data_IF_044248057919
#
_entry.id   IF_044248057919
#
_cell.length_a   1.000
_cell.length_b   1.000
_cell.length_c   1.000
_cell.angle_alpha   90.00
_cell.angle_beta   90.00
_cell.angle_gamma   90.00
#
_symmetry.space_group_name_H-M   'P 1'
#
loop_
_entity.id
_entity.type
_entity.pdbx_description
1 polymer ?
#
# COMPACT_ATOMS: atom_id res chain seq x y z
N UNK A 1 -48.02 -25.86 -23.27
CA UNK A 1 -48.47 -24.33 -22.46
C UNK A 1 -47.45 -24.35 -21.65
N UNK A 2 -46.55 -23.64 -21.26
CA UNK A 2 -45.71 -22.69 -20.85
C UNK A 2 -46.01 -22.36 -19.95
N UNK A 3 -46.60 -22.55 -18.35
CA UNK A 3 -46.91 -21.90 -17.04
C UNK A 3 -46.09 -21.08 -16.71
N UNK A 4 -46.44 -20.12 -16.02
CA UNK A 4 -45.70 -19.24 -15.33
C UNK A 4 -44.44 -19.79 -14.01
N UNK A 5 -44.98 -20.71 -13.68
CA UNK A 5 -44.77 -21.39 -12.87
C UNK A 5 -43.06 -22.40 -13.52
N UNK A 6 -43.14 -22.62 -14.70
CA UNK A 6 -42.25 -23.54 -14.88
C UNK A 6 -41.12 -22.42 -15.90
N UNK A 7 -41.87 -21.14 -16.59
CA UNK A 7 -40.73 -20.07 -17.16
C UNK A 7 -40.26 -19.35 -15.72
N UNK A 8 -40.89 -19.64 -14.11
CA UNK A 8 -40.23 -18.99 -12.81
C UNK A 8 -38.88 -19.88 -12.74
N UNK A 9 -39.33 -21.33 -13.36
CA UNK A 9 -38.35 -22.20 -12.69
C UNK A 9 -38.51 -23.06 -10.97
N UNK A 10 -39.75 -22.76 -11.07
CA UNK A 10 -39.89 -22.45 -9.09
C UNK A 10 -39.16 -23.97 -8.76
N UNK A 11 -39.20 -25.13 -8.85
CA UNK A 11 -38.21 -27.23 -9.09
C UNK A 11 -36.78 -25.92 -8.87
N UNK A 12 -36.21 -25.00 -8.93
CA UNK A 12 -35.03 -24.70 -8.71
C UNK A 12 -34.51 -24.17 -7.61
N UNK A 13 -36.10 -23.65 -6.93
CA UNK A 13 -35.85 -22.88 -5.66
C UNK A 13 -36.70 -23.32 -4.39
N UNK A 14 -37.40 -24.59 -4.88
CA UNK A 14 -38.23 -25.15 -3.91
C UNK A 14 -38.35 -26.29 -3.81
N UNK A 15 -38.42 -27.76 -2.81
CA UNK A 15 -39.13 -29.19 -3.56
C UNK A 15 -40.08 -29.04 -3.50
N UNK A 16 -40.73 -30.25 -4.48
CA UNK A 16 -41.77 -30.73 -4.85
C UNK A 16 -41.79 -30.72 -5.98
N UNK A 17 -43.22 -30.68 -6.42
CA UNK A 17 -43.42 -30.42 -7.95
C UNK A 17 -45.01 -29.81 -8.10
N UNK A 18 -45.11 -29.44 -9.42
CA UNK A 18 -46.51 -28.60 -9.63
C UNK A 18 -48.27 -29.55 -9.31
N UNK A 19 -47.57 -30.71 -9.51
CA UNK A 19 -48.73 -31.92 -9.23
C UNK A 19 -48.75 -32.04 -7.93
N UNK A 20 -48.36 -32.07 -6.88
CA UNK A 20 -47.59 -32.90 -6.04
C UNK A 20 -47.94 -31.45 -4.84
N UNK A 21 -48.15 -30.29 -4.94
CA UNK A 21 -47.05 -29.37 -4.41
C UNK A 21 -45.59 -28.78 -3.78
N UNK A 22 -45.39 -27.50 -3.59
CA UNK A 22 -44.42 -27.36 -2.92
C UNK A 22 -43.82 -27.77 -1.57
N UNK A 23 -43.67 -28.06 -1.27
CA UNK A 23 -43.16 -29.10 0.07
C UNK A 23 -41.89 -28.09 1.18
N UNK A 24 -40.84 -27.43 0.66
CA UNK A 24 -39.59 -27.31 1.57
C UNK A 24 -39.40 -26.12 0.24
N UNK A 25 -37.76 -25.57 1.03
CA UNK A 25 -37.52 -24.85 0.11
C UNK A 25 -36.01 -25.11 -0.24
N UNK A 26 -35.55 -24.91 -1.03
CA UNK A 26 -33.94 -25.30 -1.74
C UNK A 26 -33.00 -24.18 -1.23
N UNK A 27 -31.56 -23.85 -1.52
CA UNK A 27 -30.81 -23.40 -1.41
C UNK A 27 -30.63 -22.86 -2.29
N UNK A 28 -30.61 -21.15 -2.77
CA UNK A 28 -30.46 -20.75 -3.61
C UNK A 28 -29.49 -20.72 -4.92
N UNK A 29 -30.22 -21.05 -6.19
CA UNK A 29 -28.80 -20.74 -6.64
C UNK A 29 -28.10 -19.86 -7.13
N UNK A 30 -27.08 -20.32 -7.13
CA UNK A 30 -25.21 -19.42 -7.23
C UNK A 30 -25.37 -18.60 -9.01
N UNK A 31 -26.25 -19.33 -9.40
CA UNK A 31 -26.76 -18.09 -11.22
C UNK A 31 -27.07 -16.93 -11.30
N UNK A 32 -27.25 -16.08 -11.59
CA UNK A 32 -27.39 -14.72 -11.51
C UNK A 32 -28.37 -15.07 -12.92
N UNK A 33 -29.64 -15.07 -13.21
CA UNK A 33 -30.53 -14.32 -14.53
C UNK A 33 -30.82 -13.50 -14.46
N UNK A 34 -31.98 -13.11 -16.09
CA UNK A 34 -32.35 -12.17 -16.65
C UNK A 34 -33.96 -11.88 -15.90
N UNK A 35 -33.86 -10.49 -16.53
CA UNK A 35 -35.62 -10.18 -15.54
C UNK A 35 -36.28 -11.11 -16.16
N UNK A 36 -37.09 -11.93 -15.10
CA UNK A 36 -38.30 -12.59 -15.51
C UNK A 36 -39.37 -11.52 -16.09
N UNK A 37 -40.12 -11.60 -17.14
CA UNK A 37 -40.77 -10.97 -18.26
C UNK A 37 -41.59 -11.69 -18.43
N UNK A 38 -43.17 -11.00 -18.19
CA UNK A 38 -44.27 -12.03 -19.05
C UNK A 38 -43.83 -12.10 -20.45
N UNK A 39 -44.48 -13.13 -20.81
CA UNK A 39 -44.99 -13.36 -21.54
C UNK A 39 -45.89 -13.14 -23.13
N UNK A 40 -46.93 -12.24 -22.27
CA UNK A 40 -47.91 -11.52 -22.83
C UNK A 40 -47.66 -10.53 -23.31
N UNK A 41 -46.99 -9.26 -22.06
CA UNK A 41 -46.36 -8.26 -22.13
C UNK A 41 -45.14 -7.64 -22.39
N UNK A 42 -44.41 -8.36 -22.01
CA UNK A 42 -42.83 -8.32 -21.60
C UNK A 42 -42.85 -7.86 -20.24
N UNK A 43 -43.90 -7.19 -19.64
CA UNK A 43 -43.71 -6.46 -18.73
C UNK A 43 -42.77 -7.19 -17.27
N UNK A 44 -41.75 -6.75 -16.74
CA UNK A 44 -41.30 -7.11 -15.64
C UNK A 44 -42.10 -7.96 -14.45
N UNK A 45 -42.02 -9.22 -13.93
CA UNK A 45 -42.71 -10.06 -13.52
C UNK A 45 -42.30 -9.03 -11.54
N UNK A 46 -43.18 -8.70 -11.35
CA UNK A 46 -42.73 -7.91 -10.18
C UNK A 46 -44.11 -7.70 -8.73
N UNK A 47 -44.29 -7.86 -7.70
CA UNK A 47 -44.96 -7.91 -6.34
C UNK A 47 -45.83 -9.13 -6.37
N UNK A 48 -45.58 -10.23 -7.38
CA UNK A 48 -46.40 -11.30 -6.80
C UNK A 48 -45.78 -11.92 -5.82
N UNK A 49 -46.56 -12.52 -4.52
CA UNK A 49 -46.37 -13.36 -3.46
C UNK A 49 -45.62 -14.65 -3.48
N UNK A 50 -46.31 -15.48 -4.73
CA UNK A 50 -45.89 -16.70 -4.84
C UNK A 50 -44.13 -17.21 -5.55
N UNK A 51 -44.38 -15.93 -6.46
CA UNK A 51 -42.62 -15.71 -6.99
C UNK A 51 -41.52 -14.75 -5.76
N UNK A 52 -42.60 -14.22 -4.99
CA UNK A 52 -41.38 -13.46 -4.04
C UNK A 52 -40.04 -13.84 -3.87
N UNK A 53 -39.78 -15.16 -3.12
CA UNK A 53 -38.21 -15.63 -3.31
C UNK A 53 -37.52 -15.29 -4.60
N UNK A 54 -38.20 -15.92 -5.91
CA UNK A 54 -37.18 -15.73 -7.29
C UNK A 54 -37.07 -14.01 -7.47
N UNK A 55 -38.21 -13.47 -7.20
CA UNK A 55 -38.42 -11.81 -7.42
C UNK A 55 -36.97 -11.16 -6.78
N UNK A 56 -37.01 -11.48 -5.46
CA UNK A 56 -36.66 -10.67 -4.41
C UNK A 56 -35.19 -11.21 -4.65
N UNK A 57 -34.49 -12.14 -5.02
CA UNK A 57 -33.42 -12.47 -5.09
C UNK A 57 -32.54 -12.06 -6.63
N UNK A 58 -33.47 -12.01 -7.31
CA UNK A 58 -33.16 -11.43 -8.91
C UNK A 58 -33.01 -9.85 -8.30
N UNK A 59 -33.96 -9.37 -7.61
CA UNK A 59 -33.81 -7.99 -7.42
C UNK A 59 -32.69 -7.82 -6.46
N UNK A 60 -32.20 -8.17 -5.71
CA UNK A 60 -30.98 -8.71 -5.25
C UNK A 60 -29.17 -8.80 -5.91
N UNK A 61 -29.55 -9.82 -7.05
CA UNK A 61 -28.78 -10.10 -7.92
C UNK A 61 -28.40 -8.75 -8.34
N UNK A 62 -29.21 -7.79 -9.34
CA UNK A 62 -28.98 -7.04 -10.11
C UNK A 62 -28.95 -5.55 -9.38
N UNK A 63 -28.72 -5.81 -7.69
CA UNK A 63 -28.25 -4.05 -7.32
C UNK A 63 -26.87 -4.38 -6.85
N UNK A 64 -26.53 -5.76 -6.49
CA UNK A 64 -24.90 -6.30 -6.13
C UNK A 64 -24.52 -6.24 -7.55
N UNK A 65 -25.05 -6.59 -9.13
CA UNK A 65 -24.41 -6.35 -10.16
C UNK A 65 -23.65 -5.21 -10.33
N UNK A 66 -24.95 -3.74 -10.11
CA UNK A 66 -25.09 -2.33 -10.61
C UNK A 66 -23.67 -2.10 -9.20
N UNK A 67 -23.62 -2.41 -8.22
CA UNK A 67 -22.85 -2.33 -7.02
C UNK A 67 -21.39 -2.48 -6.93
N UNK A 68 -21.30 -4.04 -7.49
CA UNK A 68 -19.86 -4.46 -8.25
C UNK A 68 -19.10 -3.37 -9.83
N UNK A 69 -20.04 -3.17 -10.21
CA UNK A 69 -19.94 -2.32 -11.52
C UNK A 69 -19.58 -0.82 -11.06
N UNK A 70 -20.33 -0.33 -10.62
CA UNK A 70 -20.05 1.02 -9.64
C UNK A 70 -18.65 1.36 -9.45
N UNK A 71 -18.65 0.34 -8.23
CA UNK A 71 -17.33 0.21 -7.05
C UNK A 71 -15.88 -0.35 -8.44
N UNK A 72 -15.41 -1.41 -9.36
CA UNK A 72 -15.12 -1.98 -10.14
C UNK A 72 -14.35 -0.55 -10.86
N UNK A 73 -15.46 0.17 -11.76
CA UNK A 73 -15.20 1.06 -12.30
C UNK A 73 -15.14 2.37 -11.50
N UNK A 74 -15.21 2.83 -10.35
CA UNK A 74 -14.90 4.15 -10.05
C UNK A 74 -13.04 3.64 -9.31
N UNK A 75 -12.61 1.99 -8.91
CA UNK A 75 -11.76 2.19 -8.42
C UNK A 75 -10.61 2.13 -9.74
N UNK A 76 -11.14 1.65 -10.80
CA UNK A 76 -10.24 1.44 -12.11
C UNK A 76 -9.82 3.49 -12.20
N UNK A 77 -10.54 4.07 -12.27
CA UNK A 77 -10.62 5.63 -12.57
C UNK A 77 -9.70 6.20 -11.43
N UNK A 78 -9.48 5.60 -10.58
CA UNK A 78 -8.59 6.15 -9.37
C UNK A 78 -7.35 5.38 -9.20
N UNK A 79 -7.34 4.28 -9.78
CA UNK A 79 -6.30 3.73 -9.93
C UNK A 79 -5.35 4.46 -11.20
N UNK A 80 -5.78 4.72 -12.07
CA UNK A 80 -5.40 5.69 -13.21
C UNK A 80 -4.72 6.89 -12.61
N UNK A 81 -5.65 7.50 -12.10
CA UNK A 81 -5.48 8.97 -11.63
C UNK A 81 -3.71 8.45 -10.48
N UNK A 82 -4.16 7.50 -9.98
CA UNK A 82 -2.64 7.36 -9.02
C UNK A 82 -1.39 7.65 -9.52
N UNK A 83 -1.43 6.29 -10.69
CA UNK A 83 -0.42 6.41 -11.64
C UNK A 83 0.39 8.00 -12.40
N UNK A 84 -0.87 8.63 -12.65
CA UNK A 84 -0.93 9.91 -13.37
C UNK A 84 0.04 11.03 -12.16
N UNK A 85 -0.63 10.66 -10.97
CA UNK A 85 0.21 11.99 -10.02
C UNK A 85 1.17 11.47 -9.56
N UNK A 86 1.64 9.78 -9.26
CA UNK A 86 3.35 9.07 -9.10
C UNK A 86 3.69 10.11 -10.33
N UNK A 87 3.68 10.02 -11.75
CA UNK A 87 4.52 10.22 -12.12
C UNK A 87 4.69 12.20 -12.11
N UNK A 88 4.07 12.41 -12.29
CA UNK A 88 3.63 14.21 -11.64
C UNK A 88 4.71 14.09 -10.33
N UNK A 89 4.53 13.46 -9.26
CA UNK A 89 5.17 14.07 -8.19
C UNK A 89 6.92 13.65 -8.12
N UNK A 90 7.13 12.45 -9.29
CA UNK A 90 8.12 11.92 -9.09
C UNK A 90 9.47 12.61 -10.41
N UNK A 91 8.31 13.78 -11.38
CA UNK A 91 8.64 14.52 -11.95
C UNK A 91 9.04 16.31 -11.13
N UNK A 92 8.25 16.12 -10.07
CA UNK A 92 8.73 17.04 -9.39
C UNK A 92 9.27 17.11 -8.26
N UNK A 93 10.12 16.02 -8.22
CA UNK A 93 11.46 15.27 -7.36
C UNK A 93 12.61 16.88 -6.84
N UNK A 94 13.18 17.39 -7.78
CA UNK A 94 14.11 18.45 -7.57
C UNK A 94 13.51 19.68 -7.34
N UNK A 95 12.55 20.04 -7.45
CA UNK A 95 11.74 21.23 -7.00
C UNK A 95 11.90 21.11 -5.40
N UNK A 96 10.91 19.48 -5.11
CA UNK A 96 10.47 19.50 -3.81
C UNK A 96 11.99 19.51 -2.91
N UNK A 97 13.15 18.75 -3.46
CA UNK A 97 14.30 19.21 -2.31
C UNK A 97 14.44 20.57 -2.34
N UNK A 98 14.45 21.45 -3.69
CA UNK A 98 15.00 22.62 -3.74
C UNK A 98 13.42 23.31 -2.15
N UNK A 99 12.97 23.27 -2.36
CA UNK A 99 11.58 23.82 -1.15
C UNK A 99 11.93 23.90 -0.19
N UNK A 100 11.93 22.07 0.31
CA UNK A 100 12.70 21.59 1.50
C UNK A 100 13.78 22.40 1.85
N UNK A 101 14.36 22.47 0.84
CA UNK A 101 16.17 23.35 1.46
C UNK A 101 15.87 24.88 2.05
N UNK A 102 14.90 25.37 1.32
CA UNK A 102 14.95 27.13 1.43
C UNK A 102 14.05 27.16 2.67
N UNK A 103 12.55 25.96 2.64
CA UNK A 103 11.87 26.22 3.91
C UNK A 103 12.58 26.35 5.13
N UNK A 104 13.96 25.04 4.87
CA UNK A 104 14.49 24.80 6.64
C UNK A 104 15.53 26.05 7.08
N UNK A 105 15.97 26.31 5.68
CA UNK A 105 17.05 27.75 5.90
C UNK A 105 16.23 29.08 6.63
N UNK A 106 14.85 29.19 6.12
CA UNK A 106 13.88 30.32 6.78
C UNK A 106 13.33 30.37 8.29
N UNK A 107 13.64 28.97 9.10
CA UNK A 107 13.24 28.71 10.14
C UNK A 107 14.10 28.76 11.30
N UNK A 108 13.60 29.46 12.52
CA UNK A 108 14.27 29.62 13.55
C UNK A 108 14.02 29.03 15.07
N UNK A 109 12.99 27.95 14.82
CA UNK A 109 12.42 27.71 16.05
C UNK A 109 11.93 26.13 15.75
N UNK A 110 12.13 25.64 17.25
CA UNK A 110 12.03 24.16 17.64
C UNK A 110 10.81 22.81 17.11
N UNK A 111 11.23 22.28 16.75
CA UNK A 111 10.49 20.71 16.73
C UNK A 111 9.58 20.80 17.85
N UNK A 112 8.58 21.15 18.10
CA UNK A 112 7.17 20.56 19.34
C UNK A 112 6.83 19.38 19.18
N UNK A 113 7.22 18.22 19.42
CA UNK A 113 6.52 16.82 19.20
C UNK A 113 5.24 16.86 19.86
N UNK A 114 4.02 16.91 18.80
CA UNK A 114 2.93 16.68 19.29
C UNK A 114 2.21 15.21 18.99
N UNK A 115 2.52 14.60 19.95
CA UNK A 115 2.40 12.74 19.93
C UNK A 115 0.83 13.19 20.00
N UNK A 116 0.24 13.23 19.07
CA UNK A 116 -1.27 12.60 19.50
C UNK A 116 -2.13 11.58 18.48
N UNK A 117 -1.79 10.32 19.12
CA UNK A 117 -2.81 9.41 17.96
C UNK A 117 -3.93 10.28 18.31
N UNK A 118 -4.78 10.31 17.12
CA UNK A 118 -6.24 10.23 16.79
C UNK A 118 -7.11 9.14 17.78
N UNK A 119 -7.44 9.15 18.26
CA UNK A 119 -8.60 8.68 19.26
C UNK A 119 -9.99 7.75 18.53
N UNK A 120 -9.60 7.69 17.28
CA UNK A 120 -10.56 6.84 16.64
C UNK A 120 -9.93 5.36 16.28
N UNK A 121 -10.62 4.34 16.36
CA UNK A 121 -10.38 2.86 15.80
C UNK A 121 -10.89 2.86 14.22
N UNK A 122 -9.97 3.48 13.38
CA UNK A 122 -10.94 3.61 12.16
C UNK A 122 -9.32 2.37 11.42
N UNK A 123 -10.16 1.22 10.90
CA UNK A 123 -9.43 0.07 9.85
C UNK A 123 -8.28 0.57 9.42
N UNK A 124 -8.05 2.05 8.45
CA UNK A 124 -7.66 2.03 7.44
C UNK A 124 -7.06 3.60 8.19
N UNK A 125 -5.82 3.84 8.17
CA UNK A 125 -4.99 4.99 8.69
C UNK A 125 -5.66 5.94 7.98
N UNK A 126 -5.96 7.37 8.91
CA UNK A 126 -6.19 8.76 7.99
C UNK A 126 -5.76 8.87 6.69
N UNK A 127 -6.16 9.18 5.64
CA UNK A 127 -5.31 10.20 5.12
C UNK A 127 -4.16 11.76 5.42
N UNK A 128 -5.38 12.04 6.36
CA UNK A 128 -4.27 13.52 6.88
C UNK A 128 -3.61 12.81 7.84
N UNK A 129 -3.15 11.75 8.61
CA UNK A 129 -2.20 11.02 9.65
C UNK A 129 -0.84 11.39 8.47
N UNK A 130 -1.04 10.73 7.12
CA UNK A 130 0.52 11.03 5.97
C UNK A 130 0.23 12.30 5.52
N UNK A 131 -0.31 12.86 5.01
CA UNK A 131 -0.94 14.93 4.68
C UNK A 131 -0.32 15.37 5.80
N UNK A 132 -0.60 15.56 6.85
CA UNK A 132 -0.38 16.73 8.16
C UNK A 132 0.94 16.33 8.67
N UNK A 133 1.84 16.17 8.24
CA UNK A 133 3.10 16.01 9.08
C UNK A 133 3.76 16.74 10.54
N UNK A 134 3.24 18.45 10.15
CA UNK A 134 3.16 19.03 11.74
C UNK A 134 2.74 18.63 12.32
N UNK A 135 1.45 18.29 12.47
CA UNK A 135 0.66 17.48 13.27
C UNK A 135 1.21 16.10 13.92
N UNK A 136 1.09 15.33 13.33
CA UNK A 136 1.69 14.04 13.95
C UNK A 136 3.01 13.42 13.76
N UNK A 137 4.00 14.04 13.05
CA UNK A 137 5.06 13.85 12.89
C UNK A 137 6.58 14.70 13.10
N UNK A 138 5.56 15.61 13.92
CA UNK A 138 6.47 17.09 14.59
C UNK A 138 7.05 17.67 13.91
N UNK A 139 6.56 17.95 12.49
CA UNK A 139 7.69 18.50 11.31
C UNK A 139 7.23 20.15 11.74
N UNK A 140 8.10 21.30 11.23
CA UNK A 140 7.32 23.02 10.81
C UNK A 140 6.36 22.74 9.97
N UNK A 141 5.85 24.00 10.18
CA UNK A 141 4.50 24.54 9.25
C UNK A 141 5.13 24.69 7.52
N UNK A 142 6.39 24.70 7.85
CA UNK A 142 6.39 25.61 6.29
C UNK A 142 7.45 23.99 5.23
N UNK A 143 7.78 23.12 6.21
CA UNK A 143 7.53 21.80 5.70
C UNK A 143 7.02 21.12 5.58
N UNK A 144 5.90 20.87 6.19
CA UNK A 144 4.71 20.69 6.18
C UNK A 144 3.47 21.27 4.64
N UNK A 145 4.13 22.47 4.71
CA UNK A 145 3.09 23.32 3.60
C UNK A 145 3.87 22.73 1.85
N UNK A 146 5.15 22.64 2.08
CA UNK A 146 5.91 21.86 1.00
C UNK A 146 5.41 20.30 0.35
N UNK A 147 5.34 19.92 1.58
CA UNK A 147 4.61 18.38 1.58
C UNK A 147 4.06 18.31 0.94
N UNK A 148 2.66 18.59 1.50
CA UNK A 148 1.33 18.83 1.15
C UNK A 148 0.87 19.15 -0.51
N UNK A 149 1.82 20.35 -0.65
CA UNK A 149 1.29 20.73 -1.82
C UNK A 149 2.36 19.61 -2.97
N UNK A 150 2.81 18.57 -2.51
CA UNK A 150 4.17 17.68 -3.35
C UNK A 150 3.32 16.68 -3.28
N UNK A 151 2.41 16.04 -1.99
CA UNK A 151 1.37 14.59 -2.20
C UNK A 151 -0.01 15.07 -2.25
N UNK A 152 -0.39 16.28 -2.17
CA UNK A 152 -2.16 16.62 -2.03
C UNK A 152 -2.97 15.39 -2.65
N UNK A 153 -2.34 15.58 -4.57
CA UNK A 153 -3.67 14.80 -4.99
C UNK A 153 -3.60 13.09 -5.22
N UNK A 154 -2.02 12.51 -4.74
CA UNK A 154 -2.25 11.28 -3.96
C UNK A 154 -3.46 11.03 -3.01
N UNK A 155 -2.81 12.05 -2.09
CA UNK A 155 -3.60 12.06 -1.14
C UNK A 155 -4.96 11.54 -0.98
N UNK A 156 -5.73 12.85 -2.52
CA UNK A 156 -7.20 12.92 -2.53
C UNK A 156 -7.46 11.92 -3.31
N UNK A 157 -6.73 10.77 -3.88
CA UNK A 157 -7.31 9.44 -4.09
C UNK A 157 -6.97 8.51 -2.90
N UNK A 158 -6.25 8.43 -2.21
CA UNK A 158 -6.63 8.01 -0.79
C UNK A 158 -7.59 7.99 -0.38
N UNK A 159 -8.21 9.64 -0.13
CA UNK A 159 -9.72 9.51 0.64
C UNK A 159 -10.96 9.17 -0.37
N UNK A 160 -10.60 9.48 -1.39
CA UNK A 160 -11.64 8.93 -2.51
C UNK A 160 -11.66 6.98 -2.22
N UNK A 161 -10.65 6.30 -1.93
CA UNK A 161 -10.61 4.59 -1.99
C UNK A 161 -11.14 4.57 -0.56
N UNK A 162 -10.66 5.19 0.51
CA UNK A 162 -11.17 4.85 2.33
C UNK A 162 -12.76 5.11 1.70
N UNK A 163 -13.42 6.01 1.30
CA UNK A 163 -15.02 6.38 1.28
C UNK A 163 -15.43 4.77 0.60
N UNK A 164 -14.65 4.16 -0.53
CA UNK A 164 -15.20 3.05 -1.14
C UNK A 164 -14.97 1.88 -0.19
N UNK A 165 -14.34 1.71 0.37
CA UNK A 165 -14.05 0.49 1.75
C UNK A 165 -14.97 0.96 2.22
N UNK A 166 -15.30 2.13 3.16
CA UNK A 166 -16.73 2.17 3.95
C UNK A 166 -17.88 1.44 3.64
N UNK A 167 -18.26 2.34 1.72
CA UNK A 167 -19.39 1.87 1.43
C UNK A 167 -19.20 -0.11 0.75
N UNK A 168 -18.30 -0.61 0.79
CA UNK A 168 -17.92 -1.81 0.51
C UNK A 168 -18.36 -2.68 1.67
N UNK A 169 -18.11 -2.35 3.10
CA UNK A 169 -18.65 -3.01 4.34
C UNK A 169 -20.15 -3.52 4.24
N UNK A 170 -20.98 -2.69 3.53
CA UNK A 170 -21.91 -2.95 3.39
C UNK A 170 -23.12 -2.70 2.02
N UNK A 171 -22.38 -4.06 1.71
CA UNK A 171 -23.28 -4.53 0.26
C UNK A 171 -24.54 -4.59 0.82
N UNK A 172 -25.51 -4.76 -0.72
CA UNK A 172 -26.89 -4.40 -0.85
C UNK A 172 -27.62 -5.81 0.04
N UNK A 173 -26.80 -7.18 0.04
CA UNK A 173 -27.09 -8.13 0.57
C UNK A 173 -27.28 -7.75 1.99
N UNK A 174 -26.24 -7.58 2.23
CA UNK A 174 -26.07 -7.11 4.07
C UNK A 174 -27.23 -6.23 4.73
N UNK A 175 -26.91 -4.94 3.65
CA UNK A 175 -28.15 -4.09 4.33
C UNK A 175 -29.50 -4.85 4.22
N UNK A 176 -30.06 -5.17 2.85
CA UNK A 176 -31.53 -6.20 2.82
C UNK A 176 -31.19 -7.11 4.31
N UNK A 177 -30.74 -7.74 4.45
CA UNK A 177 -30.56 -8.86 5.77
C UNK A 177 -30.90 -7.95 7.05
N UNK A 178 -30.18 -7.11 7.07
CA UNK A 178 -29.71 -6.16 8.58
C UNK A 178 -31.26 -4.86 8.63
N UNK A 179 -32.37 -5.24 7.43
CA UNK A 179 -33.13 -4.60 7.46
C UNK A 179 -34.34 -5.25 7.62
N UNK A 180 -34.02 -6.56 7.31
CA UNK A 180 -34.95 -7.75 7.49
C UNK A 180 -35.30 -8.13 8.62
N UNK A 181 -33.80 -8.64 8.89
CA UNK A 181 -33.68 -8.89 10.67
C UNK A 181 -34.34 -7.75 11.89
N UNK A 182 -33.84 -5.94 11.85
CA UNK A 182 -34.38 -4.82 12.07
C UNK A 182 -35.95 -5.27 12.22
N UNK A 183 -36.88 -5.78 11.04
CA UNK A 183 -38.01 -5.91 10.75
C UNK A 183 -38.37 -7.12 11.68
N UNK A 184 -38.23 -8.00 11.49
CA UNK A 184 -38.34 -9.32 12.37
C UNK A 184 -38.38 -8.52 14.02
N UNK A 185 -37.46 -7.75 14.49
CA UNK A 185 -37.48 -7.90 15.53
C UNK A 185 -38.74 -6.70 16.22
N UNK A 186 -38.98 -5.95 14.99
CA UNK A 186 -39.81 -4.87 15.70
C UNK A 186 -41.47 -6.17 15.48
N UNK A 187 -40.98 -6.30 14.43
CA UNK A 187 -43.00 -7.19 14.39
C UNK A 187 -43.03 -8.38 15.60
N UNK A 188 -42.21 -8.71 16.46
CA UNK A 188 -41.90 -9.61 17.67
C UNK A 188 -42.24 -8.50 18.74
N UNK A 189 -41.58 -7.48 18.97
CA UNK A 189 -41.79 -6.42 19.85
C UNK A 189 -42.90 -5.81 19.98
N UNK A 190 -43.89 -5.71 18.85
CA UNK A 190 -44.97 -5.05 18.70
C UNK A 190 -46.14 -6.06 18.77
N UNK A 191 -45.80 -7.23 19.44
CA UNK A 191 -47.17 -8.26 19.66
C UNK A 191 -47.94 -8.58 19.14
N UNK A 192 -47.64 -8.79 17.59
CA UNK A 192 -48.53 -8.84 16.64
C UNK A 192 -48.70 -10.94 16.38
N UNK A 193 -49.19 -11.38 17.26
CA UNK A 193 -49.22 -12.84 17.89
C UNK A 193 -50.45 -13.75 16.85
N UNK A 194 -50.49 -13.33 15.78
CA UNK A 194 -51.48 -14.29 15.06
C UNK A 194 -51.41 -14.88 13.45
N UNK A 195 -49.85 -14.52 12.91
CA UNK A 195 -49.92 -15.90 12.01
C UNK A 195 -47.99 -15.99 12.03
N UNK A 196 -47.68 -17.42 12.77
CA UNK A 196 -46.67 -18.32 13.05
C UNK A 196 -47.05 -19.47 13.65
N UNK A 197 -47.90 -20.52 12.62
CA UNK A 197 -47.91 -21.49 13.03
C UNK A 197 -46.88 -22.54 12.25
N UNK A 198 -45.82 -22.29 12.66
CA UNK A 198 -44.61 -22.97 12.00
C UNK A 198 -43.47 -23.33 13.01
N UNK A 199 -43.39 -24.36 13.55
CA UNK A 199 -42.50 -24.79 14.64
C UNK A 199 -40.88 -23.68 14.15
N UNK A 200 -40.66 -22.88 14.66
CA UNK A 200 -39.17 -22.12 14.98
C UNK A 200 -39.43 -22.24 16.51
N UNK A 201 -38.66 -23.21 17.65
CA UNK A 201 -38.73 -22.87 19.14
C UNK A 201 -38.25 -21.53 19.56
N UNK A 202 -38.77 -22.03 20.99
CA UNK A 202 -39.05 -20.76 21.58
C UNK A 202 -37.31 -20.35 22.25
N UNK A 203 -36.87 -20.11 22.07
CA UNK A 203 -35.26 -19.82 22.55
C UNK A 203 -34.82 -19.16 21.42
N UNK A 204 -34.70 -17.80 21.30
CA UNK A 204 -34.13 -16.38 20.94
C UNK A 204 -34.11 -15.84 22.02
N UNK A 205 -33.23 -16.20 22.96
CA UNK A 205 -32.88 -15.83 24.30
C UNK A 205 -31.12 -15.42 23.38
N UNK A 206 -30.91 -13.85 23.58
CA UNK A 206 -29.94 -13.45 23.21
C UNK A 206 -28.80 -13.77 22.72
N UNK A 207 -28.53 -14.52 22.29
CA UNK A 207 -27.47 -15.31 21.10
C UNK A 207 -27.47 -15.00 19.98
N UNK A 208 -26.29 -14.09 19.57
CA UNK A 208 -25.11 -13.80 18.43
C UNK A 208 -25.34 -14.64 17.77
N UNK A 209 -26.39 -14.86 16.60
CA UNK A 209 -26.01 -15.77 15.42
C UNK A 209 -25.46 -14.63 14.63
N UNK A 210 -24.59 -15.54 14.06
CA UNK A 210 -23.61 -14.17 13.48
C UNK A 210 -24.33 -14.21 11.49
N UNK A 211 -24.41 -12.97 11.16
CA UNK A 211 -24.85 -12.56 10.02
C UNK A 211 -24.41 -14.10 8.70
N UNK A 212 -23.53 -14.78 8.98
CA UNK A 212 -22.92 -15.95 8.13
C UNK A 212 -24.31 -16.88 8.86
N UNK A 213 -24.02 -17.51 9.64
CA UNK A 213 -24.73 -18.54 10.55
C UNK A 213 -26.42 -18.53 10.05
N UNK A 214 -26.94 -17.51 9.97
CA UNK A 214 -28.31 -16.79 9.43
C UNK A 214 -28.76 -17.41 8.36
N UNK A 215 -27.47 -17.17 7.38
CA UNK A 215 -27.96 -17.11 6.23
C UNK A 215 -27.42 -18.46 5.48
N UNK A 216 -26.77 -19.40 6.16
CA UNK A 216 -26.59 -20.56 5.90
C UNK A 216 -27.53 -21.89 6.34
N UNK A 217 -28.28 -20.88 7.56
CA UNK A 217 -30.04 -21.86 7.56
C UNK A 217 -31.16 -21.63 6.66
N UNK A 218 -30.60 -20.49 6.39
CA UNK A 218 -31.79 -20.28 4.88
C UNK A 218 -31.22 -20.26 3.82
N UNK A 219 -30.17 -21.55 3.64
CA UNK A 219 -29.92 -21.73 2.18
C UNK A 219 -29.74 -20.76 1.20
N UNK A 220 -29.06 -19.68 1.88
CA UNK A 220 -28.21 -18.08 1.17
C UNK A 220 -27.33 -17.93 1.18
N UNK A 221 -26.28 -18.48 0.18
CA UNK A 221 -24.79 -18.53 -0.04
C UNK A 221 -24.64 -17.36 -0.56
N UNK A 222 -23.83 -16.30 0.80
CA UNK A 222 -23.74 -15.16 0.62
C UNK A 222 -22.11 -15.08 -0.34
N UNK A 223 -22.41 -14.46 -1.18
CA UNK A 223 -21.63 -14.01 -2.24
C UNK A 223 -20.12 -13.87 -1.99
N UNK A 224 -18.93 -14.75 -2.17
CA UNK A 224 -18.02 -14.82 -1.77
C UNK A 224 -17.33 -13.02 -2.83
N UNK A 225 -17.80 -13.28 -3.67
CA UNK A 225 -17.32 -11.89 -4.79
C UNK A 225 -17.19 -10.75 -3.83
N UNK A 226 -18.08 -9.96 -2.61
CA UNK A 226 -18.05 -8.67 -2.50
C UNK A 226 -16.99 -8.67 -1.50
N UNK A 227 -16.62 -9.21 -0.99
CA UNK A 227 -14.93 -9.00 -0.40
C UNK A 227 -13.74 -8.91 -1.40
N UNK A 228 -14.08 -9.08 -3.02
CA UNK A 228 -13.11 -8.82 -3.70
C UNK A 228 -12.57 -7.49 -4.06
N UNK A 229 -13.68 -6.28 -4.13
CA UNK A 229 -13.68 -4.88 -4.63
C UNK A 229 -13.02 -4.50 -3.12
N UNK A 230 -13.53 -4.91 -2.06
CA UNK A 230 -13.01 -4.25 -0.88
C UNK A 230 -11.15 -4.47 -0.57
N UNK A 231 -10.88 -5.99 -1.18
CA UNK A 231 -9.71 -6.22 -0.96
C UNK A 231 -9.09 -5.73 -2.03
N UNK A 232 -8.90 -5.57 -3.06
CA UNK A 232 -8.86 -4.85 -4.03
C UNK A 232 -8.41 -3.01 -4.07
N UNK A 233 -9.72 -2.56 -3.64
CA UNK A 233 -9.29 -0.74 -3.22
C UNK A 233 -8.22 -1.16 -1.81
N UNK A 234 -8.01 -1.84 -1.14
CA UNK A 234 -7.32 -1.63 0.12
C UNK A 234 -5.86 -2.04 -0.65
N UNK A 235 -5.75 -3.15 -0.97
CA UNK A 235 -4.39 -3.27 -1.86
C UNK A 235 -3.84 -2.02 -2.39
N UNK A 236 -4.99 -0.76 -3.31
CA UNK A 236 -4.62 0.13 -3.70
C UNK A 236 -4.14 1.79 -3.03
N UNK A 237 -4.60 1.27 -1.61
CA UNK A 237 -4.52 2.06 -0.66
C UNK A 237 -2.98 1.72 0.00
N UNK A 238 -2.55 0.40 0.00
CA UNK A 238 -1.42 0.50 0.25
C UNK A 238 -0.17 0.73 -0.76
N UNK A 239 -0.96 0.45 -1.95
CA UNK A 239 -0.13 1.44 -3.36
C UNK A 239 0.41 2.37 -2.92
N UNK A 240 -0.68 3.52 -2.49
CA UNK A 240 -0.26 4.91 -2.28
C UNK A 240 0.35 4.94 -1.23
N UNK A 241 0.70 3.82 -0.27
CA UNK A 241 1.72 4.03 1.18
C UNK A 241 3.00 4.11 0.79
N UNK A 242 3.03 3.00 -0.44
CA UNK A 242 4.13 2.70 -1.01
C UNK A 242 4.78 4.03 -1.67
N UNK A 243 3.99 4.52 -2.45
CA UNK A 243 4.81 5.86 -3.42
C UNK A 243 5.21 6.78 -2.18
N UNK A 244 4.43 7.08 -1.28
CA UNK A 244 4.37 8.02 -0.32
C UNK A 244 5.93 7.71 0.73
N UNK A 245 6.04 5.95 1.01
CA UNK A 245 7.08 5.74 1.55
C UNK A 245 8.58 5.80 0.25
N UNK A 246 8.15 5.83 -0.74
CA UNK A 246 9.44 5.87 -1.75
C UNK A 246 9.65 7.46 -1.99
N UNK A 247 8.73 8.33 -1.88
CA UNK A 247 8.84 9.80 -2.30
C UNK A 247 9.63 10.26 -0.52
N UNK A 248 9.17 10.07 0.66
CA UNK A 248 10.05 9.84 1.82
C UNK A 248 12.00 9.66 1.88
N UNK A 249 11.70 8.32 0.98
CA UNK A 249 13.30 7.75 1.18
C UNK A 249 13.80 8.69 0.10
N UNK A 250 13.10 9.00 -1.34
CA UNK A 250 14.22 9.69 -1.65
C UNK A 250 14.27 11.45 -1.00
N UNK A 251 13.85 12.10 -0.23
CA UNK A 251 13.71 12.94 0.18
C UNK A 251 14.90 12.66 1.09
N UNK A 252 15.31 11.40 2.15
CA UNK A 252 16.14 10.72 3.07
C UNK A 252 17.78 11.33 1.97
N UNK A 253 17.57 10.25 1.00
CA UNK A 253 18.69 10.34 0.27
C UNK A 253 19.10 11.67 -0.21
N UNK A 254 18.61 12.56 -0.95
CA UNK A 254 18.70 13.88 -1.69
C UNK A 254 18.65 14.66 -0.89
N UNK A 255 18.24 14.94 0.29
CA UNK A 255 18.05 16.13 0.99
C UNK A 255 19.93 16.59 0.96
N UNK A 256 19.62 18.18 0.94
CA UNK A 256 20.54 18.93 0.90
C UNK A 256 20.84 19.44 2.25
N UNK A 257 22.20 19.70 2.89
CA UNK A 257 22.61 20.32 3.79
C UNK A 257 23.41 21.82 3.91
N UNK A 258 22.91 22.52 4.97
CA UNK A 258 23.18 23.58 4.86
C UNK A 258 24.79 23.28 5.55
N UNK A 259 26.29 24.04 4.90
CA UNK A 259 27.41 24.00 5.02
C UNK A 259 27.41 24.35 6.13
N UNK A 260 27.19 25.38 7.16
CA UNK A 260 27.74 26.86 7.32
C UNK A 260 27.10 26.62 9.44
N UNK A 261 27.94 26.56 10.11
CA UNK A 261 27.93 26.51 11.74
C UNK A 261 27.18 25.41 12.43
N UNK A 262 27.88 24.91 13.71
CA UNK A 262 27.83 23.92 14.01
C UNK A 262 26.19 23.45 14.69
N UNK A 263 25.65 24.82 14.64
CA UNK A 263 23.88 24.91 15.04
C UNK A 263 23.38 24.44 13.90
N UNK A 264 23.32 24.71 12.57
CA UNK A 264 22.90 24.49 11.12
C UNK A 264 23.01 22.71 11.05
N UNK A 265 24.09 21.91 11.80
CA UNK A 265 24.58 20.37 12.08
C UNK A 265 23.78 19.82 12.37
N UNK A 266 23.49 20.36 13.94
CA UNK A 266 22.38 19.48 14.88
C UNK A 266 21.17 19.69 13.93
N UNK A 267 20.57 20.76 13.65
CA UNK A 267 19.06 20.88 12.76
C UNK A 267 19.65 19.78 12.16
N UNK A 268 20.67 19.63 10.58
CA UNK A 268 20.21 18.72 9.90
C UNK A 268 20.05 17.47 10.50
N UNK A 269 20.45 17.02 11.61
CA UNK A 269 20.71 15.86 12.32
C UNK A 269 19.15 15.51 12.69
N UNK A 270 18.64 16.71 13.55
CA UNK A 270 17.32 16.39 13.93
C UNK A 270 16.13 16.24 12.65
N UNK A 271 16.37 16.82 11.52
CA UNK A 271 15.55 16.94 10.74
C UNK A 271 15.30 15.41 9.71
N UNK A 272 16.96 15.07 9.67
CA UNK A 272 16.88 13.49 9.07
C UNK A 272 15.71 12.68 10.35
N UNK A 273 16.34 12.59 11.30
CA UNK A 273 15.80 12.10 11.90
C UNK A 273 14.21 11.83 12.29
N UNK A 274 13.61 13.07 11.81
CA UNK A 274 12.28 13.05 11.50
C UNK A 274 11.75 12.04 10.34
N UNK A 275 12.19 12.86 9.24
CA UNK A 275 11.96 11.89 8.23
C UNK A 275 12.11 10.19 8.48
N UNK A 276 13.24 10.06 9.10
CA UNK A 276 13.31 8.22 9.21
C UNK A 276 11.92 7.71 10.41
N UNK A 277 11.33 8.44 11.21
CA UNK A 277 10.49 8.15 12.06
C UNK A 277 9.68 8.46 11.20
N UNK A 278 9.29 8.89 10.43
CA UNK A 278 8.11 9.00 9.31
C UNK A 278 8.25 7.78 8.64
N UNK A 279 8.95 7.66 8.13
CA UNK A 279 9.42 6.62 6.93
C UNK A 279 8.88 5.18 8.14
N UNK A 280 9.14 4.73 9.19
CA UNK A 280 8.95 4.00 9.70
C UNK A 280 7.61 3.78 10.22
N UNK A 281 6.91 4.92 10.45
CA UNK A 281 5.58 4.51 10.89
C UNK A 281 4.85 4.54 9.63
N UNK A 282 5.15 5.04 8.62
CA UNK A 282 4.77 4.81 7.04
C UNK A 282 4.58 3.35 6.95
N UNK A 283 5.83 3.10 7.29
CA UNK A 283 6.06 0.98 7.30
C UNK A 283 5.30 0.57 8.24
N UNK A 284 4.90 0.99 9.55
CA UNK A 284 4.03 0.54 10.73
C UNK A 284 2.67 0.07 9.92
N UNK A 285 2.30 1.39 9.44
CA UNK A 285 1.04 1.43 9.15
C UNK A 285 0.42 0.46 7.97
N UNK A 286 1.24 0.32 6.70
CA UNK A 286 1.56 -0.45 6.02
C UNK A 286 1.35 -1.99 6.40
N UNK A 287 1.87 -2.27 7.41
CA UNK A 287 2.03 -3.64 7.69
C UNK A 287 0.66 -4.04 8.87
N UNK A 288 0.30 -3.24 9.85
CA UNK A 288 -1.34 -2.72 10.02
C UNK A 288 -2.37 -3.12 9.14
N UNK A 289 -2.15 -2.68 8.07
CA UNK A 289 -3.31 -2.81 6.74
C UNK A 289 -2.99 -3.87 6.26
N UNK A 290 -2.01 -4.58 5.49
CA UNK A 290 -1.61 -5.57 5.05
C UNK A 290 -1.65 -7.16 6.15
N UNK A 291 -1.89 -6.67 7.79
CA UNK A 291 -2.31 -8.03 8.40
C UNK A 291 -3.81 -7.98 7.97
N UNK A 292 -4.87 -6.74 8.40
CA UNK A 292 -6.45 -6.45 8.35
C UNK A 292 -6.53 -7.40 6.79
N UNK A 293 -6.27 -7.08 5.55
CA UNK A 293 -5.90 -7.92 4.23
C UNK A 293 -5.95 -8.91 4.68
N UNK A 294 -4.84 -9.75 5.38
CA UNK A 294 -4.54 -10.61 5.08
C UNK A 294 -5.34 -11.49 6.19
N UNK A 295 -6.35 -11.00 7.01
CA UNK A 295 -7.33 -11.89 7.98
C UNK A 295 -8.62 -11.79 7.45
N UNK A 296 -8.52 -10.69 6.41
CA UNK A 296 -10.07 -10.53 5.35
C UNK A 296 -10.15 -11.58 4.69
N UNK A 297 -9.02 -11.81 3.85
CA UNK A 297 -8.62 -12.88 3.31
C UNK A 297 -8.69 -14.09 2.87
N UNK A 298 -8.66 -14.16 4.21
CA UNK A 298 -8.01 -16.07 4.93
C UNK A 298 -9.58 -16.49 5.24
N UNK A 299 -10.69 -15.71 6.02
CA UNK A 299 -11.85 -15.50 6.43
C UNK A 299 -12.65 -15.74 5.38
N UNK A 300 -12.34 -15.09 3.81
CA UNK A 300 -13.22 -15.45 2.96
C UNK A 300 -12.67 -16.15 1.65
N UNK A 301 -11.91 -16.92 2.14
CA UNK A 301 -11.08 -17.67 1.05
C UNK A 301 -10.75 -16.99 -0.35
N UNK A 302 -10.13 -15.67 -0.17
CA UNK A 302 -9.69 -15.55 -1.44
C UNK A 302 -8.45 -15.97 -1.67
N UNK A 303 -8.06 -16.81 -1.93
CA UNK A 303 -6.68 -17.53 -1.82
C UNK A 303 -5.33 -16.20 -2.39
N UNK A 304 -5.58 -15.95 -3.79
CA UNK A 304 -5.02 -14.78 -4.32
C UNK A 304 -4.82 -13.68 -3.48
N UNK A 305 -6.00 -12.89 -2.91
CA UNK A 305 -5.40 -12.08 -2.14
C UNK A 305 -4.59 -12.07 -0.74
N UNK A 306 -4.64 -13.29 -0.27
CA UNK A 306 -4.02 -13.78 1.04
C UNK A 306 -2.57 -14.28 0.83
N UNK A 307 -2.14 -14.69 -0.59
CA UNK A 307 -0.87 -14.39 -1.42
C UNK A 307 -0.13 -13.40 -1.43
N UNK A 308 -0.96 -12.30 -2.07
CA UNK A 308 -0.09 -11.02 -2.37
C UNK A 308 -0.06 -10.69 -1.43
N UNK A 309 -0.57 -10.43 -0.23
CA UNK A 309 -0.49 -9.88 1.30
C UNK A 309 0.45 -10.48 2.20
N UNK A 310 0.72 -11.91 2.09
CA UNK A 310 1.85 -12.60 2.43
C UNK A 310 3.62 -11.84 1.84
N UNK A 311 3.00 -12.09 0.62
CA UNK A 311 3.96 -11.74 -0.12
C UNK A 311 5.13 -10.24 -0.02
N UNK A 312 3.71 -9.25 0.10
CA UNK A 312 3.92 -7.53 0.16
C UNK A 312 4.75 -7.44 1.60
N UNK A 313 3.97 -8.27 2.53
CA UNK A 313 4.39 -8.59 4.39
C UNK A 313 6.30 -8.64 4.22
N UNK A 314 6.45 -9.71 3.50
CA UNK A 314 7.60 -10.10 3.36
C UNK A 314 8.57 -9.07 3.26
N UNK A 315 8.16 -8.37 1.64
CA UNK A 315 8.75 -7.22 0.91
C UNK A 315 8.61 -6.29 2.02
N UNK A 316 7.97 -5.90 2.81
CA UNK A 316 7.95 -5.02 3.70
C UNK A 316 8.72 -5.16 4.58
N UNK A 317 8.95 -6.07 5.37
CA UNK A 317 9.47 -6.61 6.05
C UNK A 317 11.43 -6.79 5.62
N UNK A 318 11.81 -7.29 4.51
CA UNK A 318 12.51 -6.60 4.01
C UNK A 318 13.48 -5.54 3.73
N UNK A 319 12.39 -4.33 3.33
CA UNK A 319 12.50 -3.03 3.08
C UNK A 319 12.94 -2.55 4.23
N UNK A 320 12.78 -2.58 5.78
CA UNK A 320 12.52 -2.27 6.70
C UNK A 320 13.75 -2.51 7.48
N UNK A 321 14.50 -3.68 7.03
CA UNK A 321 15.78 -4.61 7.57
C UNK A 321 17.11 -3.49 6.37
N UNK A 322 16.95 -2.98 5.33
CA UNK A 322 17.40 -2.50 4.95
C UNK A 322 17.23 -0.90 4.63
N UNK A 323 16.36 -0.33 5.80
CA UNK A 323 16.77 0.72 5.98
C UNK A 323 17.04 0.75 7.25
N UNK A 324 17.08 -0.24 7.74
CA UNK A 324 17.59 -0.60 9.30
C UNK A 324 19.20 -0.05 9.44
N UNK A 325 19.68 -0.86 8.29
CA UNK A 325 21.13 -0.65 8.18
C UNK A 325 21.53 0.09 7.38
N UNK A 326 21.32 0.91 6.37
CA UNK A 326 21.32 2.08 5.89
C UNK A 326 21.34 3.49 6.82
N UNK A 327 20.17 3.40 8.24
CA UNK A 327 20.13 4.18 9.09
C UNK A 327 20.39 3.39 10.24
N UNK A 328 21.16 2.87 11.00
CA UNK A 328 20.97 2.50 12.09
C UNK A 328 20.23 3.46 13.22
N UNK A 329 19.55 2.53 14.36
CA UNK A 329 19.02 3.31 15.11
C UNK A 329 19.90 4.39 16.11
N UNK A 330 21.28 3.55 16.42
CA UNK A 330 22.28 4.36 17.21
C UNK A 330 23.02 5.53 16.97
N UNK A 331 23.44 4.99 15.05
CA UNK A 331 23.92 6.14 14.48
C UNK A 331 25.35 4.57 14.26
N UNK A 332 25.63 3.79 14.61
CA UNK A 332 26.63 2.98 14.19
C UNK A 332 25.76 1.72 14.17
N UNK A 333 26.34 0.66 13.35
CA UNK A 333 25.78 -0.82 12.74
C UNK A 333 26.64 -1.04 14.35
N UNK A 334 25.96 -2.07 15.13
CA UNK A 334 26.61 -3.02 16.02
C UNK A 334 26.91 -4.23 15.59
N UNK A 335 27.64 -4.99 16.45
CA UNK A 335 27.57 -6.77 15.89
C UNK A 335 26.21 -7.02 16.36
N UNK A 336 25.69 -7.12 17.20
CA UNK A 336 24.04 -7.09 17.43
C UNK A 336 23.27 -7.05 16.29
N UNK A 337 22.92 -5.47 15.74
CA UNK A 337 22.28 -5.47 14.63
C UNK A 337 22.43 -6.26 13.48
N UNK A 338 23.93 -6.21 13.04
CA UNK A 338 24.53 -7.30 11.98
C UNK A 338 23.55 -8.60 12.35
N UNK A 339 24.03 -9.14 13.57
CA UNK A 339 23.55 -10.85 13.52
C UNK A 339 22.41 -10.83 13.67
N UNK A 340 20.85 -9.94 13.56
CA UNK A 340 19.30 -10.08 14.21
C UNK A 340 19.11 -10.04 12.58
N UNK A 341 20.08 -9.00 12.11
CA UNK A 341 19.75 -8.44 10.30
C UNK A 341 19.57 -9.83 9.57
N UNK A 342 20.44 -10.69 9.40
CA UNK A 342 21.43 -11.86 9.06
C UNK A 342 20.70 -12.94 9.67
N UNK A 343 20.11 -12.80 10.55
CA UNK A 343 19.14 -13.97 11.38
C UNK A 343 17.58 -13.62 10.42
N UNK A 344 17.33 -12.11 10.71
CA UNK A 344 15.75 -12.42 9.83
C UNK A 344 15.76 -12.14 8.49
N UNK A 345 16.87 -12.52 7.76
CA UNK A 345 17.05 -12.09 6.56
C UNK A 345 16.73 -14.20 6.15
N UNK A 346 17.61 -14.64 6.51
CA UNK A 346 17.58 -15.99 6.77
C UNK A 346 15.89 -16.91 7.19
N UNK A 347 15.21 -15.77 8.48
CA UNK A 347 13.75 -16.43 8.35
C UNK A 347 13.04 -15.92 7.37
N UNK A 348 13.84 -15.00 6.54
CA UNK A 348 12.18 -14.44 5.70
C UNK A 348 12.90 -15.33 4.48
N UNK A 349 13.78 -16.20 4.07
CA UNK A 349 14.21 -17.06 3.17
C UNK A 349 13.15 -18.34 3.30
N UNK A 350 13.90 -18.78 4.53
CA UNK A 350 12.46 -19.94 5.18
C UNK A 350 10.90 -19.74 4.80
N UNK A 351 10.21 -18.27 5.14
CA UNK A 351 9.27 -17.95 4.69
C UNK A 351 8.96 -17.99 3.49
N UNK A 352 9.73 -17.87 2.25
CA UNK A 352 9.70 -17.53 1.13
C UNK A 352 9.57 -19.29 0.51
N UNK A 353 10.07 -19.97 1.02
CA UNK A 353 9.88 -21.39 0.90
C UNK A 353 8.95 -22.04 1.05
N UNK A 354 8.26 -21.51 1.91
CA UNK A 354 6.90 -22.12 2.54
C UNK A 354 5.69 -21.54 1.96
N UNK A 355 5.92 -20.27 1.35
CA UNK A 355 4.99 -19.40 0.49
C UNK A 355 5.48 -20.30 -1.01
N UNK A 356 6.19 -20.71 -1.34
CA UNK A 356 6.13 -21.63 -2.72
C UNK A 356 5.67 -22.73 -2.49
N UNK A 357 5.97 -23.24 -1.54
CA UNK A 357 5.27 -24.44 -1.14
C UNK A 357 3.88 -24.31 -1.45
N UNK A 358 3.30 -23.33 -1.15
CA UNK A 358 2.06 -23.10 -0.46
C UNK A 358 1.08 -22.52 -1.93
N UNK A 359 1.99 -21.70 -2.56
CA UNK A 359 1.79 -21.03 -4.00
C UNK A 359 1.22 -22.57 -5.08
N UNK A 360 2.18 -23.35 -4.77
CA UNK A 360 2.10 -24.85 -5.59
C UNK A 360 0.79 -25.67 -5.63
N UNK A 361 0.72 -25.65 -4.15
CA UNK A 361 -0.41 -26.31 -3.47
C UNK A 361 -1.54 -26.09 -3.84
N UNK A 362 -1.93 -24.78 -4.11
CA UNK A 362 -2.82 -24.18 -4.16
C UNK A 362 -3.51 -24.10 -5.70
N UNK A 363 -4.73 -24.42 -6.13
CA UNK A 363 -5.35 -23.98 -7.12
C UNK A 363 -5.64 -22.87 -7.79
N UNK A 364 -4.50 -22.09 -8.48
CA UNK A 364 -4.86 -20.85 -9.10
C UNK A 364 -4.27 -20.53 -10.11
N UNK A 365 -4.83 -19.78 -11.28
CA UNK A 365 -4.49 -19.59 -12.41
C UNK A 365 -2.94 -19.16 -12.65
N UNK A 366 -2.23 -19.98 -13.46
CA UNK A 366 -1.00 -19.84 -14.07
C UNK A 366 -0.36 -18.99 -14.12
N UNK A 367 -0.57 -17.85 -14.76
CA UNK A 367 0.00 -16.89 -15.32
C UNK A 367 0.44 -15.70 -13.70
N UNK A 368 -0.55 -16.34 -12.49
CA UNK A 368 -0.46 -14.84 -11.26
C UNK A 368 0.39 -16.27 -10.44
N UNK A 369 0.61 -17.68 -10.89
CA UNK A 369 1.25 -18.50 -9.88
C UNK A 369 3.03 -18.30 -10.72
N UNK A 370 3.25 -17.94 -11.95
CA UNK A 370 4.47 -17.43 -12.64
C UNK A 370 4.51 -16.02 -12.26
N UNK A 371 4.04 -14.70 -12.13
CA UNK A 371 4.50 -13.95 -11.71
C UNK A 371 4.95 -13.76 -10.33
N UNK A 372 3.97 -14.72 -9.19
CA UNK A 372 4.53 -14.41 -7.73
C UNK A 372 5.78 -15.22 -7.61
N UNK A 373 5.72 -16.41 -8.26
CA UNK A 373 7.55 -17.38 -8.26
C UNK A 373 8.17 -16.98 -9.13
N UNK A 374 8.16 -16.35 -10.23
CA UNK A 374 9.35 -15.84 -11.32
C UNK A 374 10.00 -14.70 -10.94
N UNK A 375 8.98 -14.29 -10.66
CA UNK A 375 9.63 -12.68 -10.33
C UNK A 375 9.37 -11.98 -9.16
N UNK A 376 8.15 -12.05 -8.06
CA UNK A 376 8.50 -11.40 -6.81
C UNK A 376 8.71 -12.13 -5.80
N UNK A 377 8.84 -13.30 -5.70
CA UNK A 377 9.38 -14.26 -4.92
C UNK A 377 11.15 -14.32 -4.97
N UNK A 378 11.29 -14.44 -6.24
CA UNK A 378 12.69 -14.39 -6.87
C UNK A 378 13.68 -13.56 -6.72
N UNK A 379 13.08 -12.09 -6.85
CA UNK A 379 13.52 -10.82 -6.41
C UNK A 379 13.69 -10.43 -4.72
N UNK A 380 12.78 -10.79 -4.36
CA UNK A 380 12.99 -11.22 -2.64
C UNK A 380 14.12 -11.54 -2.22
N UNK A 381 14.05 -12.79 -2.41
CA UNK A 381 15.44 -13.69 -2.56
C UNK A 381 16.81 -13.04 -2.71
N UNK A 382 16.98 -12.70 -3.95
CA UNK A 382 17.91 -11.61 -4.11
C UNK A 382 18.21 -10.49 -3.37
N UNK A 383 17.08 -9.97 -3.02
CA UNK A 383 17.43 -8.14 -2.02
C UNK A 383 17.94 -9.34 -0.70
N UNK A 384 17.18 -10.08 -0.32
CA UNK A 384 17.96 -10.83 1.16
C UNK A 384 19.17 -11.16 0.67
N UNK A 385 19.03 -11.94 0.21
CA UNK A 385 21.13 -11.84 -0.36
C UNK A 385 22.14 -10.83 -0.28
N UNK A 386 21.64 -9.96 -1.33
CA UNK A 386 22.47 -8.27 -1.11
C UNK A 386 21.86 -7.68 0.51
N UNK A 387 21.21 -7.99 0.93
CA UNK A 387 21.00 -7.20 2.13
C UNK A 387 21.88 -7.87 3.30
N UNK A 388 22.50 -9.34 3.10
CA UNK A 388 22.82 -10.13 3.88
C UNK A 388 24.19 -9.72 3.73
N UNK A 389 24.64 -9.96 2.33
CA UNK A 389 25.99 -9.90 1.93
C UNK A 389 26.55 -8.40 2.46
N UNK A 390 25.60 -7.33 2.61
CA UNK A 390 25.76 -5.95 2.97
C UNK A 390 26.53 -6.10 4.50
N UNK A 391 25.14 -6.55 5.03
CA UNK A 391 25.40 -6.78 6.89
C UNK A 391 26.78 -7.11 6.95
N UNK A 392 27.38 -8.39 6.48
CA UNK A 392 28.23 -9.14 6.90
C UNK A 392 29.72 -8.71 6.24
N UNK A 393 29.66 -7.74 5.30
CA UNK A 393 30.42 -6.97 4.32
C UNK A 393 30.99 -5.91 5.66
N UNK A 394 29.85 -5.22 6.11
CA UNK A 394 29.86 -3.89 7.08
C UNK A 394 31.06 -3.88 8.30
N UNK A 395 32.30 -5.43 8.02
CA UNK A 395 33.19 -5.22 8.67
C UNK A 395 34.38 -4.55 8.08
N UNK A 396 34.19 -4.78 6.72
CA UNK A 396 35.43 -4.59 5.60
C UNK A 396 35.03 -3.31 5.03
N UNK A 397 33.72 -2.71 4.43
CA UNK A 397 33.22 -1.71 3.90
C UNK A 397 33.09 -0.32 4.98
N UNK A 398 34.17 0.57 4.59
CA UNK A 398 34.13 2.12 4.88
C UNK A 398 32.62 2.20 5.36
N UNK A 399 32.34 2.88 6.67
CA UNK A 399 31.17 3.64 6.85
C UNK A 399 29.97 4.59 6.31
N UNK A 400 29.31 4.51 6.35
CA UNK A 400 28.61 5.71 5.54
C UNK A 400 28.85 7.54 6.00
N UNK A 401 29.46 7.44 6.98
CA UNK A 401 30.23 8.88 6.92
C UNK A 401 31.73 8.76 6.44
N UNK A 402 32.56 7.25 6.39
CA UNK A 402 34.20 7.30 6.19
C UNK A 402 33.55 7.57 4.19
N UNK A 403 32.48 6.50 3.43
CA UNK A 403 32.24 6.55 2.32
C UNK A 403 32.08 8.13 2.14
N UNK A 404 30.95 9.01 2.71
CA UNK A 404 30.66 10.48 2.55
C UNK A 404 32.03 11.29 2.62
N UNK A 405 33.13 10.81 3.11
CA UNK A 405 34.12 11.47 3.66
C UNK A 405 35.06 11.17 2.34
N UNK A 406 35.27 10.06 1.91
CA UNK A 406 35.95 9.34 0.85
C UNK A 406 35.63 10.21 -0.28
N UNK A 407 33.78 10.10 -0.77
CA UNK A 407 33.15 10.71 -1.88
C UNK A 407 33.34 12.46 -1.67
N UNK A 408 33.32 13.01 -0.48
CA UNK A 408 33.83 14.32 -0.05
C UNK A 408 35.46 14.74 -1.13
N UNK A 409 36.12 14.04 -0.41
CA UNK A 409 37.42 13.73 -1.31
C UNK A 409 37.73 13.67 -1.96
N UNK A 410 36.87 12.59 -3.01
CA UNK A 410 37.33 11.92 -4.35
C UNK A 410 36.62 13.69 -4.96
N UNK A 411 34.94 14.04 -4.56
CA UNK A 411 35.51 15.47 -5.49
C UNK A 411 35.80 16.52 -5.15
N UNK A 412 36.36 16.53 -4.00
CA UNK A 412 37.43 17.81 -4.06
C UNK A 412 38.53 17.33 -5.08
N UNK A 413 39.21 16.21 -4.90
CA UNK A 413 40.21 16.31 -6.08
C UNK A 413 40.17 15.73 -7.39
N UNK A 414 39.12 15.48 -7.84
CA UNK A 414 38.54 15.27 -9.29
C UNK A 414 38.58 16.61 -10.11
N UNK A 415 39.18 17.72 -9.49
CA UNK A 415 40.13 18.65 -10.42
C UNK A 415 41.19 18.65 -9.82
N UNK A 416 41.84 18.17 -10.62
CA UNK A 416 43.75 17.97 -10.83
C UNK A 416 43.87 19.60 -11.45
N UNK A 417 43.82 20.67 -10.52
CA UNK A 417 44.17 21.95 -10.59
C UNK A 417 45.67 21.82 -9.66
N UNK A 418 46.65 21.27 -10.43
CA UNK A 418 48.18 21.35 -10.25
C UNK A 418 48.47 22.87 -10.11
N UNK A 419 49.15 23.67 -9.22
CA UNK A 419 49.40 25.01 -9.06
C UNK A 419 50.90 24.89 -9.61
N UNK A 420 51.74 25.83 -10.47
CA UNK A 420 53.30 25.86 -10.23
C UNK A 420 53.71 26.95 -9.35
N UNK A 421 54.15 26.97 -8.30
CA UNK A 421 54.28 27.48 -6.82
C UNK A 421 55.52 28.72 -6.93
N UNK A 422 56.37 28.64 -8.02
CA UNK A 422 57.05 29.93 -8.59
C UNK A 422 56.51 30.43 -9.85
N UNK A 423 56.66 32.27 -9.76
CA UNK A 423 55.88 33.14 -10.49
C UNK A 423 56.50 33.17 -11.82
N UNK A 424 57.20 32.00 -12.37
CA UNK A 424 58.10 32.05 -13.88
C UNK A 424 57.37 31.31 -14.28
N UNK A 425 56.07 30.75 -15.16
CA UNK A 425 55.62 29.51 -15.57
C UNK A 425 56.40 28.48 -15.92
N UNK A 426 55.83 27.34 -16.10
CA UNK A 426 56.84 26.45 -16.59
C UNK A 426 58.12 26.04 -16.95
N UNK A 427 58.74 25.54 -16.34
CA UNK A 427 60.08 25.21 -16.55
C UNK A 427 60.53 23.67 -16.59
N UNK A 428 59.96 23.29 -15.83
CA UNK A 428 60.39 20.89 -15.89
C UNK A 428 58.70 20.42 -16.56
N UNK A 429 59.29 20.06 -17.51
CA UNK A 429 58.42 18.55 -17.72
C UNK A 429 58.29 17.69 -17.22
N UNK A 430 57.20 17.19 -16.71
CA UNK A 430 57.15 15.52 -15.96
C UNK A 430 55.50 14.78 -16.20
N UNK A 431 55.67 13.58 -15.68
CA UNK A 431 54.66 13.01 -16.22
C UNK A 431 53.77 12.56 -14.77
N UNK A 432 52.40 12.93 -14.82
CA UNK A 432 51.29 12.41 -14.17
C UNK A 432 51.59 10.65 -13.98
N UNK A 433 51.79 10.29 -12.08
CA UNK A 433 52.40 8.51 -11.55
C UNK A 433 50.66 7.88 -12.49
N UNK A 434 50.15 8.40 -12.31
CA UNK A 434 47.96 7.42 -12.25
C UNK A 434 47.75 7.79 -13.69
N UNK A 435 48.12 9.13 -14.65
CA UNK A 435 47.74 8.40 -15.93
C UNK A 435 48.45 8.49 -17.57
N UNK A 436 49.61 8.71 -16.56
CA UNK A 436 50.70 8.97 -17.44
C UNK A 436 51.01 9.98 -18.41
N UNK A 437 49.71 10.82 -18.20
CA UNK A 437 49.92 12.53 -19.16
C UNK A 437 51.09 13.42 -18.81
N UNK A 438 51.48 14.13 -19.76
CA UNK A 438 52.48 15.07 -19.53
C UNK A 438 51.92 16.25 -18.60
N UNK A 439 52.37 16.70 -17.95
CA UNK A 439 52.19 17.84 -16.94
C UNK A 439 53.43 18.78 -17.08
N UNK A 440 53.03 19.96 -17.02
CA UNK A 440 54.52 21.33 -16.76
C UNK A 440 54.57 22.16 -18.30
N UNK A 441 55.82 21.98 -18.43
CA UNK A 441 55.97 22.51 -19.79
C UNK A 441 57.55 22.73 -19.84
N UNK A 442 57.89 23.37 -20.94
CA UNK A 442 59.71 23.46 -20.72
C UNK A 442 60.07 25.10 -21.19
N UNK A 443 61.01 25.89 -20.99
CA UNK A 443 61.24 27.15 -21.27
C UNK A 443 60.10 28.21 -21.15
N UNK A 444 58.87 27.77 -20.11
CA UNK A 444 58.24 28.90 -20.06
C UNK A 444 56.90 28.81 -21.16
N UNK A 445 56.92 27.65 -21.97
CA UNK A 445 55.63 27.21 -22.42
C UNK A 445 55.47 25.54 -22.21
N UNK A 446 54.01 26.15 -21.92
CA UNK A 446 52.62 24.86 -21.52
C UNK A 446 52.63 23.79 -22.66
N UNK A 447 52.92 22.88 -21.71
CA UNK A 447 52.51 21.08 -22.45
C UNK A 447 51.12 21.17 -23.34
N UNK A 448 50.74 20.59 -24.12
CA UNK A 448 49.81 20.80 -24.98
C UNK A 448 48.43 20.33 -24.05
N UNK A 449 48.40 19.34 -23.03
CA UNK A 449 47.29 19.66 -21.82
C UNK A 449 46.98 20.41 -20.61
N UNK A 450 47.99 21.36 -21.15
CA UNK A 450 48.05 22.57 -19.94
C UNK A 450 47.36 23.94 -20.79
N UNK A 451 46.92 24.51 -19.81
CA UNK A 451 45.92 26.08 -20.05
C UNK A 451 46.74 26.91 -18.72
N UNK A 452 46.82 28.45 -18.73
CA UNK A 452 46.82 28.89 -18.20
C UNK A 452 45.79 29.10 -17.06
N UNK A 453 45.83 29.41 -15.85
CA UNK A 453 43.89 30.00 -15.45
C UNK A 453 44.17 31.67 -15.68
N UNK A 454 43.33 31.37 -16.74
CA UNK A 454 42.72 33.02 -17.08
C UNK A 454 41.69 33.58 -15.78
N UNK A 455 41.57 35.19 -14.96
CA UNK A 455 40.90 35.40 -14.45
C UNK A 455 39.66 35.18 -14.44
N UNK A 456 38.59 34.08 -13.27
CA UNK A 456 37.89 34.32 -13.28
C UNK A 456 37.83 35.12 -12.13
N UNK A 457 37.15 36.61 -12.16
CA UNK A 457 36.34 37.37 -11.82
C UNK A 457 35.42 36.94 -10.56
N UNK A 458 35.88 37.03 -9.54
CA UNK A 458 35.43 36.24 -8.60
C UNK A 458 33.89 36.08 -8.58
N UNK A 459 33.27 35.44 -7.74
CA UNK A 459 31.50 35.13 -7.38
C UNK A 459 31.38 36.25 -6.25
#
# INVERSE_FOLDING_TARGET
METMDMLVKMEEYYEGSIERGWTSIKALPTSSKDIIKCPACRAPVKNIRRYGRIINKYTLDVQNKKFLNKYSHELNEITKQVIIHEEEMRNGRTQLINDLYYSRLKEVVMFENHNTKSSEVSEVTPYDYFGNIEKYHGFSKAINGVWVNHVENLLSCYQKLTSIIRNTKMPPYKKAFEAAVSSLYQAKSSGLSSFASTSLGSSISESQLTFQETFSQMGISIPRIDQKIYLDVFFEIINIQKILYHEVLFIIENAKYAKSNLFAISKNKECKKLWKIFAENLQYSTQEHLYTIKQTAESSRHTRHCLLANVELLELYTNMLKLQLKCPPNGIVDKKLQTDTIEKCEDTKRDVVNMIEYCIGNEIEKEFKDYILNKRLSDLQKKCDEIKTYAEDLNKTITFEEELEIHRSCRLNLITQYTIGDCGRAWVKSVCPDCNAEIGGESHQLTAGNRERQNLAAP
#
